data_IF_517676001029
#
_entry.id   IF_517676001029
#
_cell.length_a   1.000
_cell.length_b   1.000
_cell.length_c   1.000
_cell.angle_alpha   90.00
_cell.angle_beta   90.00
_cell.angle_gamma   90.00
#
_symmetry.space_group_name_H-M   'P 1'
#
loop_
_entity.id
_entity.type
_entity.pdbx_description
1 polymer ?
#
# COMPACT_ATOMS: atom_id res chain seq x y z
N UNK A 1 -13.97 -12.71 -31.90
CA UNK A 1 -13.69 -10.68 -32.67
C UNK A 1 -14.95 -10.09 -31.56
N UNK A 2 -15.75 -10.82 -31.70
CA UNK A 2 -17.25 -10.43 -31.00
C UNK A 2 -16.93 -9.96 -29.51
N UNK A 3 -16.42 -10.90 -28.75
CA UNK A 3 -15.69 -10.72 -27.44
C UNK A 3 -14.96 -9.61 -26.91
N UNK A 4 -14.12 -9.42 -27.49
CA UNK A 4 -12.92 -8.54 -27.98
C UNK A 4 -13.78 -6.72 -27.68
N UNK A 5 -14.68 -6.95 -28.67
CA UNK A 5 -15.43 -5.45 -29.13
C UNK A 5 -16.40 -5.70 -28.22
N UNK A 6 -17.44 -6.05 -27.53
CA UNK A 6 -17.96 -6.34 -26.48
C UNK A 6 -17.23 -5.91 -25.05
N UNK A 7 -16.41 -6.49 -24.54
CA UNK A 7 -15.29 -6.10 -23.65
C UNK A 7 -14.48 -4.25 -23.98
N UNK A 8 -14.19 -3.79 -25.06
CA UNK A 8 -13.69 -2.49 -25.40
C UNK A 8 -14.87 -1.21 -25.66
N UNK A 9 -16.24 -1.93 -25.65
CA UNK A 9 -17.30 -1.45 -25.66
C UNK A 9 -18.03 -1.47 -23.89
N UNK A 10 -17.37 -2.25 -23.21
CA UNK A 10 -18.13 -2.43 -21.25
C UNK A 10 -17.76 -0.70 -20.70
N UNK A 11 -18.59 0.01 -19.90
CA UNK A 11 -18.54 0.59 -19.13
C UNK A 11 -17.51 0.70 -18.57
N UNK A 12 -16.76 -0.35 -18.14
CA UNK A 12 -15.98 -0.64 -17.36
C UNK A 12 -13.98 -0.32 -18.26
N UNK A 13 -14.73 -0.52 -19.20
CA UNK A 13 -13.26 -0.25 -20.64
C UNK A 13 -12.91 1.24 -20.64
N UNK A 14 -13.88 2.20 -20.65
CA UNK A 14 -13.85 3.57 -20.55
C UNK A 14 -13.00 3.94 -19.51
N UNK A 15 -11.93 5.00 -20.09
CA UNK A 15 -10.90 5.82 -19.13
C UNK A 15 -10.88 6.49 -18.05
N UNK A 16 -12.22 6.50 -17.98
CA UNK A 16 -12.76 7.65 -16.70
C UNK A 16 -13.27 6.70 -15.90
N UNK A 17 -14.04 5.65 -16.30
CA UNK A 17 -13.93 4.57 -15.21
C UNK A 17 -12.98 4.03 -14.55
N UNK A 18 -11.92 3.72 -15.49
CA UNK A 18 -10.70 3.02 -15.16
C UNK A 18 -9.69 4.16 -14.40
N UNK A 19 -9.66 5.54 -14.59
CA UNK A 19 -8.72 6.13 -14.04
C UNK A 19 -9.61 6.21 -12.04
N UNK A 20 -10.93 6.26 -11.99
CA UNK A 20 -11.53 6.18 -10.89
C UNK A 20 -11.52 4.90 -10.29
N UNK A 21 -11.47 4.00 -10.89
CA UNK A 21 -10.90 2.38 -9.98
C UNK A 21 -9.72 2.46 -9.36
N UNK A 22 -8.93 2.84 -10.43
CA UNK A 22 -7.10 2.98 -9.97
C UNK A 22 -7.01 4.25 -9.05
N UNK A 23 -8.00 5.10 -9.07
CA UNK A 23 -8.04 6.09 -7.92
C UNK A 23 -8.26 5.41 -6.43
N UNK A 24 -9.32 4.71 -6.12
CA UNK A 24 -9.84 4.35 -5.45
C UNK A 24 -9.09 3.40 -4.87
N UNK A 25 -8.68 2.91 -5.52
CA UNK A 25 -8.15 1.24 -5.37
C UNK A 25 -6.48 1.69 -4.77
N UNK A 26 -5.69 2.73 -5.32
CA UNK A 26 -4.45 3.22 -4.85
C UNK A 26 -4.41 3.65 -3.67
N UNK A 27 -5.50 4.19 -2.82
CA UNK A 27 -5.86 5.16 -1.84
C UNK A 27 -6.67 4.33 -0.80
N UNK A 28 -7.12 3.35 -0.96
CA UNK A 28 -8.09 2.16 -0.13
C UNK A 28 -6.96 1.30 0.13
N UNK A 29 -6.50 1.07 -0.86
CA UNK A 29 -5.47 -0.10 -0.71
C UNK A 29 -4.15 -0.04 0.17
N UNK A 30 -3.40 0.84 0.53
CA UNK A 30 -2.90 1.21 1.40
C UNK A 30 -3.75 1.59 3.08
N UNK A 31 -4.85 1.86 3.03
CA UNK A 31 -5.54 1.67 3.83
C UNK A 31 -6.00 0.63 4.73
N UNK A 32 -6.35 -0.24 3.91
CA UNK A 32 -6.59 -2.33 4.14
C UNK A 32 -5.11 -2.31 4.69
N UNK A 33 -4.15 -2.17 4.11
CA UNK A 33 -2.54 -3.11 4.57
C UNK A 33 -2.36 -2.51 5.90
N UNK A 34 -2.44 -0.91 5.92
CA UNK A 34 -2.14 -0.68 7.46
C UNK A 34 -2.97 -1.07 8.46
N UNK A 35 -4.36 -1.16 8.35
CA UNK A 35 -5.03 -1.60 9.41
C UNK A 35 -4.95 -3.20 9.51
N UNK A 36 -4.58 -3.59 8.68
CA UNK A 36 -4.67 -5.27 9.10
C UNK A 36 -2.77 -5.53 9.78
N UNK A 37 -1.99 -4.56 9.27
CA UNK A 37 -0.12 -4.61 10.10
C UNK A 37 -0.73 -4.14 11.68
N UNK A 38 -1.41 -3.34 11.78
CA UNK A 38 -1.70 -2.69 13.21
C UNK A 38 -2.57 -3.93 13.86
N UNK A 39 -3.53 -4.63 12.89
CA UNK A 39 -3.99 -5.61 13.53
C UNK A 39 -3.00 -7.06 14.12
N UNK A 40 -2.13 -7.27 13.32
CA UNK A 40 -1.18 -8.21 12.93
C UNK A 40 0.01 -7.95 14.26
N UNK A 41 0.38 -6.41 14.63
CA UNK A 41 0.84 -6.28 15.45
C UNK A 41 0.40 -6.45 17.14
N UNK A 42 -0.85 -6.17 17.09
CA UNK A 42 -1.75 -6.22 18.22
C UNK A 42 -1.80 -7.71 18.72
N UNK A 43 -2.01 -8.77 17.21
CA UNK A 43 -2.43 -10.16 17.68
C UNK A 43 -0.61 -10.85 18.50
N UNK A 44 0.38 -10.05 17.64
CA UNK A 44 1.71 -10.48 18.75
C UNK A 44 2.25 -9.93 20.30
N UNK A 45 1.46 -8.59 20.10
CA UNK A 45 1.71 -8.32 21.88
C UNK A 45 0.75 -9.36 22.59
N UNK A 46 -0.78 -9.60 21.84
CA UNK A 46 -1.19 -10.44 22.89
C UNK A 46 -0.93 -12.25 22.47
N UNK A 47 0.44 -12.32 21.81
CA UNK A 47 1.17 -13.87 22.25
C UNK A 47 -0.20 -15.05 21.69
N UNK A 48 -0.67 -14.32 20.22
CA UNK A 48 -2.12 -15.04 19.75
C UNK A 48 -0.96 -16.34 19.04
N UNK A 49 -1.67 -17.40 18.63
CA UNK A 49 -0.22 -18.44 18.23
C UNK A 49 -0.53 -17.95 16.27
N UNK A 50 0.64 -17.93 16.18
CA UNK A 50 1.86 -17.25 14.96
C UNK A 50 0.95 -18.53 13.63
N UNK A 51 0.70 -17.74 12.14
CA UNK A 51 0.71 -18.07 11.22
C UNK A 51 0.55 -18.07 10.37
N UNK A 52 1.88 -18.22 9.33
CA UNK A 52 1.66 -17.34 8.30
C UNK A 52 0.58 -16.67 6.92
N UNK A 53 -0.51 -17.43 6.96
CA UNK A 53 -1.61 -17.58 6.93
C UNK A 53 -2.91 -17.11 8.01
N UNK A 54 -2.28 -15.91 8.70
CA UNK A 54 -3.25 -14.92 9.49
C UNK A 54 -4.36 -14.43 9.25
N UNK A 55 -5.91 -14.21 9.68
CA UNK A 55 -6.58 -13.55 9.43
C UNK A 55 -5.98 -11.88 9.10
N UNK A 56 -4.95 -11.26 10.07
CA UNK A 56 -4.49 -10.20 9.57
C UNK A 56 -3.74 -9.92 8.44
N UNK A 57 -2.76 -11.21 8.18
CA UNK A 57 -2.01 -11.24 7.29
C UNK A 57 -2.55 -11.32 5.68
N UNK A 58 -3.58 -12.00 5.91
CA UNK A 58 -4.52 -12.02 4.46
C UNK A 58 -5.17 -11.02 4.19
N UNK A 59 -5.67 -9.95 5.22
CA UNK A 59 -6.07 -8.84 5.05
C UNK A 59 -5.39 -7.86 4.45
N UNK A 60 -3.99 -7.54 5.04
CA UNK A 60 -2.86 -7.41 4.66
C UNK A 60 -2.38 -7.68 2.83
N UNK A 61 -2.53 -9.14 2.88
CA UNK A 61 -2.44 -9.72 0.94
C UNK A 61 -3.36 -8.76 0.13
N UNK A 62 -4.79 -8.82 0.70
CA UNK A 62 -5.62 -8.14 0.06
C UNK A 62 -5.59 -6.50 -0.17
N UNK A 63 -4.95 -6.24 0.62
CA UNK A 63 -5.10 -4.10 0.44
C UNK A 63 -3.84 -4.70 -0.79
N UNK A 64 -2.90 -5.53 -0.78
CA UNK A 64 -1.62 -5.25 -1.41
C UNK A 64 -2.50 -5.33 -2.76
N UNK A 65 -3.05 -6.77 -3.25
CA UNK A 65 -3.90 -6.69 -4.31
C UNK A 65 -4.59 -5.92 -4.83
N UNK A 66 -5.15 -4.69 -3.77
CA UNK A 66 -6.03 -3.87 -4.49
C UNK A 66 -4.89 -3.07 -4.88
N UNK A 67 -4.13 -2.61 -4.46
CA UNK A 67 -2.91 -1.97 -5.20
C UNK A 67 -2.19 -1.86 -6.29
N UNK A 68 -2.19 -3.39 -6.37
CA UNK A 68 -1.61 -4.24 -7.69
C UNK A 68 -3.04 -4.07 -8.46
N UNK A 69 -3.82 -4.35 -8.41
CA UNK A 69 -4.68 -4.15 -9.13
C UNK A 69 -4.82 -2.64 -10.21
N UNK A 70 -5.06 -1.62 -9.29
CA UNK A 70 -4.95 -0.26 -9.41
C UNK A 70 -3.53 -0.17 -10.51
N UNK A 71 -2.42 -0.69 -10.23
CA UNK A 71 -1.31 -0.63 -10.79
C UNK A 71 -1.11 -1.31 -12.24
N UNK A 72 -1.88 -2.30 -12.77
CA UNK A 72 -2.18 -3.12 -13.91
C UNK A 72 -3.10 -1.95 -15.08
N UNK A 73 -4.21 -1.33 -14.09
CA UNK A 73 -5.52 -0.98 -14.61
C UNK A 73 -4.51 0.44 -15.04
N UNK A 74 -3.38 0.99 -14.00
CA UNK A 74 -3.00 2.21 -14.37
C UNK A 74 -2.36 1.75 -16.07
N UNK A 75 -1.49 0.33 -16.29
CA UNK A 75 -0.62 0.46 -17.11
C UNK A 75 -1.48 0.57 -18.15
N UNK A 76 -2.36 -0.58 -17.80
CA UNK A 76 -3.48 -0.18 -19.34
C UNK A 76 -3.92 1.29 -20.20
N UNK A 77 -3.59 2.05 -18.56
CA UNK A 77 -4.13 3.67 -19.29
C UNK A 77 -2.99 4.61 -19.57
N UNK A 78 -1.72 4.20 -19.47
CA UNK A 78 -0.71 4.43 -20.17
C UNK A 78 -0.40 3.86 -21.20
N UNK A 79 -0.56 2.56 -21.68
CA UNK A 79 -0.44 1.52 -23.07
C UNK A 79 -1.03 2.31 -23.98
N UNK A 80 -2.44 2.80 -23.66
CA UNK A 80 -3.43 3.74 -24.49
C UNK A 80 -3.36 4.42 -24.97
N UNK A 81 -2.21 5.18 -24.71
CA UNK A 81 -1.85 6.76 -24.37
C UNK A 81 -3.20 7.78 -23.84
N UNK A 82 -4.14 7.10 -22.89
CA UNK A 82 -4.85 7.88 -22.51
C UNK A 82 -4.72 8.73 -21.66
N UNK A 83 -3.92 9.11 -20.73
CA UNK A 83 -3.42 9.83 -20.15
C UNK A 83 -2.15 10.67 -19.89
N UNK A 84 -1.96 11.81 -19.38
CA UNK A 84 -0.76 12.88 -19.64
C UNK A 84 -0.23 13.56 -18.75
N UNK A 85 0.28 14.66 -18.48
CA UNK A 85 0.95 15.12 -17.29
C UNK A 85 1.18 14.63 -15.96
N UNK A 86 0.45 15.34 -15.21
CA UNK A 86 0.10 14.58 -13.37
C UNK A 86 -0.72 13.83 -13.27
N UNK A 87 -1.54 13.38 -14.26
CA UNK A 87 -2.52 11.54 -14.21
C UNK A 87 -1.23 10.71 -14.20
N UNK A 88 -0.68 10.68 -15.59
CA UNK A 88 0.37 10.05 -15.77
C UNK A 88 1.72 9.86 -14.63
N UNK A 89 1.79 10.69 -14.47
CA UNK A 89 2.81 11.00 -13.13
C UNK A 89 2.47 10.04 -11.92
N UNK A 90 0.99 10.16 -11.58
CA UNK A 90 0.08 9.48 -10.82
C UNK A 90 0.27 8.25 -10.45
N UNK A 91 0.10 7.57 -12.01
CA UNK A 91 -0.16 6.30 -12.60
C UNK A 91 1.05 5.58 -12.22
N UNK A 92 2.30 6.17 -12.56
CA UNK A 92 3.31 5.85 -12.63
C UNK A 92 3.91 5.32 -10.97
N UNK A 93 3.43 6.87 -9.85
CA UNK A 93 3.94 6.40 -8.07
C UNK A 93 3.00 5.44 -8.27
N UNK A 94 1.94 5.36 -8.11
CA UNK A 94 0.94 4.02 -7.99
C UNK A 94 1.45 2.41 -8.52
N UNK A 95 2.26 2.48 -9.64
CA UNK A 95 3.05 1.26 -10.06
C UNK A 95 4.15 0.78 -9.63
N UNK A 96 5.06 2.03 -9.45
CA UNK A 96 6.40 1.90 -8.18
C UNK A 96 6.18 1.58 -7.23
N UNK A 97 5.04 1.85 -6.58
CA UNK A 97 4.82 1.70 -5.33
C UNK A 97 4.08 0.30 -4.78
N UNK A 98 3.35 -0.17 -5.79
CA UNK A 98 2.86 -1.54 -6.08
C UNK A 98 3.75 -2.85 -5.98
N UNK A 99 5.13 -2.45 -7.09
CA UNK A 99 6.15 -3.27 -7.18
C UNK A 99 7.10 -2.96 -5.37
N UNK A 100 7.36 -1.77 -5.36
CA UNK A 100 7.83 -2.18 -4.33
C UNK A 100 7.06 -2.85 -2.74
N UNK A 101 5.76 -2.87 -3.13
CA UNK A 101 5.01 -3.66 -1.64
C UNK A 101 5.09 -4.96 -2.09
N UNK A 102 4.77 -5.77 -3.14
CA UNK A 102 5.29 -6.72 -3.57
C UNK A 102 6.45 -7.27 -3.57
N UNK A 103 7.72 -6.91 -3.68
CA UNK A 103 8.98 -7.00 -3.63
C UNK A 103 9.30 -6.88 -2.11
N UNK A 104 9.38 -6.51 -1.38
CA UNK A 104 9.35 -5.74 -0.04
C UNK A 104 8.35 -6.98 0.74
N UNK A 105 7.47 -6.84 0.54
CA UNK A 105 6.51 -8.41 1.26
C UNK A 105 7.36 -9.56 0.85
N UNK A 106 7.52 -9.98 -0.04
CA UNK A 106 8.25 -10.99 -0.18
C UNK A 106 9.78 -11.03 0.18
N UNK A 107 10.30 -9.91 0.46
CA UNK A 107 11.77 -9.94 1.08
C UNK A 107 11.41 -10.06 2.19
N UNK A 108 10.56 -9.45 3.10
CA UNK A 108 9.89 -9.71 4.75
C UNK A 108 9.44 -10.99 5.22
N UNK A 109 8.73 -11.57 4.46
CA UNK A 109 8.72 -13.43 4.67
C UNK A 109 9.86 -13.58 4.80
N UNK A 110 11.31 -13.13 3.77
CA UNK A 110 12.71 -14.39 3.76
C UNK A 110 12.95 -14.06 5.57
N UNK A 111 13.13 -12.50 5.71
CA UNK A 111 13.69 -12.10 6.91
C UNK A 111 13.04 -12.74 8.01
N UNK A 112 11.75 -12.69 7.92
CA UNK A 112 11.42 -13.73 9.36
C UNK A 112 11.80 -15.39 9.08
N UNK A 113 11.73 -15.64 7.63
CA UNK A 113 12.52 -17.32 7.75
C UNK A 113 14.32 -17.43 8.51
N UNK A 114 14.69 -15.63 8.32
CA UNK A 114 16.46 -16.22 8.31
C UNK A 114 16.53 -15.58 9.95
N UNK A 115 15.88 -14.74 10.42
CA UNK A 115 16.30 -13.28 11.73
C UNK A 115 14.93 -13.96 12.49
N UNK A 116 13.99 -14.45 12.35
CA UNK A 116 13.05 -14.89 13.08
C UNK A 116 12.20 -13.60 12.93
N UNK A 117 10.78 -13.86 13.85
CA UNK A 117 9.64 -12.75 13.07
C UNK A 117 9.85 -11.64 13.94
N UNK A 118 9.80 -10.48 13.25
CA UNK A 118 10.16 -9.05 13.25
C UNK A 118 8.70 -8.16 13.72
N UNK A 119 8.64 -7.31 14.03
CA UNK A 119 7.52 -6.31 14.21
C UNK A 119 7.55 -5.08 13.65
N UNK A 120 6.75 -4.22 13.10
CA UNK A 120 6.27 -3.35 12.31
C UNK A 120 7.35 -2.67 11.95
N UNK A 121 8.47 -1.87 13.05
CA UNK A 121 9.39 -1.21 13.01
C UNK A 121 10.84 -2.06 12.42
N UNK A 122 10.52 -3.06 11.99
CA UNK A 122 12.05 -3.61 11.19
C UNK A 122 12.45 -3.00 9.67
N UNK A 123 13.93 -3.06 9.75
CA UNK A 123 14.47 -3.12 8.32
C UNK A 123 13.65 -3.45 7.14
N UNK A 124 13.21 -4.30 6.93
CA UNK A 124 12.53 -5.30 6.11
C UNK A 124 10.86 -4.77 5.89
N UNK A 125 10.41 -4.31 6.67
CA UNK A 125 9.22 -3.62 6.73
C UNK A 125 8.88 -2.30 5.85
N UNK A 126 10.18 -1.13 6.30
CA UNK A 126 10.27 0.13 5.65
C UNK A 126 10.02 0.17 4.12
N UNK A 127 11.11 -0.69 3.03
CA UNK A 127 10.39 -0.59 1.89
C UNK A 127 8.92 -0.90 1.22
N UNK A 128 8.32 -1.57 2.28
CA UNK A 128 6.54 -2.15 1.99
C UNK A 128 5.99 -0.66 2.63
N UNK A 129 6.43 0.39 3.41
CA UNK A 129 5.71 1.19 4.01
C UNK A 129 6.09 2.88 2.60
N UNK A 130 7.58 2.42 2.16
CA UNK A 130 7.36 3.49 1.55
C UNK A 130 6.67 3.07 -0.33
N UNK A 131 6.40 1.72 -0.34
CA UNK A 131 5.33 1.68 -1.26
C UNK A 131 3.74 2.43 -0.86
N UNK A 132 3.37 2.32 0.15
CA UNK A 132 2.51 3.13 0.58
C UNK A 132 2.45 4.58 0.50
N UNK A 133 3.62 5.07 0.75
CA UNK A 133 3.50 6.36 0.33
C UNK A 133 3.55 6.52 -0.72
N UNK A 134 4.15 6.28 -1.98
CA UNK A 134 4.30 6.35 -3.21
C UNK A 134 3.06 5.91 -3.77
N UNK A 135 1.93 5.21 -3.59
CA UNK A 135 0.66 4.48 -3.60
C UNK A 135 -0.42 5.65 -3.65
N UNK A 136 -0.25 6.50 -2.09
CA UNK A 136 -1.35 7.33 -1.94
C UNK A 136 -0.57 8.79 -2.25
N UNK A 137 0.33 8.71 -2.46
CA UNK A 137 0.72 10.06 -2.99
C UNK A 137 0.61 9.85 -4.72
N UNK A 138 0.57 8.97 -5.44
CA UNK A 138 -0.24 8.45 -7.06
C UNK A 138 -1.91 8.70 -6.81
N UNK A 139 -2.23 8.26 -6.11
CA UNK A 139 -3.54 8.52 -5.64
C UNK A 139 -4.24 10.02 -5.52
N UNK A 140 -3.25 11.33 -5.23
CA UNK A 140 -3.61 12.21 -4.69
C UNK A 140 -3.67 12.74 -6.45
N UNK A 141 -2.22 12.79 -7.13
CA UNK A 141 -1.94 12.90 -8.78
C UNK A 141 -3.15 12.68 -9.42
N UNK A 142 -3.67 11.45 -9.26
CA UNK A 142 -4.72 11.24 -10.28
C UNK A 142 -5.88 11.54 -9.81
N UNK A 143 -6.36 12.29 -8.51
CA UNK A 143 -7.67 12.70 -8.04
C UNK A 143 -7.40 13.98 -8.17
N UNK A 144 -6.34 14.97 -8.22
CA UNK A 144 -6.41 16.25 -8.77
C UNK A 144 -6.54 16.49 -9.99
N UNK A 145 -6.33 14.93 -10.87
CA UNK A 145 -6.61 15.47 -12.14
C UNK A 145 -8.09 15.69 -12.86
N UNK A 146 -8.72 16.94 -13.08
CA UNK A 146 -9.99 16.72 -13.09
C UNK A 146 -10.64 16.69 -14.84
N UNK A 147 -9.83 16.43 -15.10
CA UNK A 147 -10.52 16.34 -16.93
C UNK A 147 -10.86 14.43 -16.62
N UNK A 148 -10.39 12.83 -15.62
CA UNK A 148 -10.98 12.22 -15.61
C UNK A 148 -11.77 11.44 -14.63
N UNK A 149 -11.98 12.27 -13.61
CA UNK A 149 -12.67 11.56 -12.30
C UNK A 149 -13.64 12.65 -11.66
N UNK A 150 -14.19 12.34 -11.29
CA UNK A 150 -15.56 13.22 -10.93
C UNK A 150 -15.68 12.89 -9.15
N UNK A 151 -14.59 12.07 -8.50
CA UNK A 151 -13.98 11.94 -6.89
C UNK A 151 -13.68 13.04 -6.38
N UNK A 152 -14.19 14.26 -6.32
CA UNK A 152 -13.97 15.59 -5.67
C UNK A 152 -13.93 15.20 -4.13
N UNK A 153 -14.91 14.70 -3.51
CA UNK A 153 -15.38 14.02 -2.60
C UNK A 153 -13.82 13.83 -1.94
N UNK A 154 -13.39 13.01 -2.28
CA UNK A 154 -12.53 11.84 -1.95
C UNK A 154 -11.08 12.03 -2.19
N UNK A 155 -10.61 13.48 -2.83
CA UNK A 155 -9.58 14.03 -2.54
C UNK A 155 -9.03 14.65 -1.07
N UNK A 156 -10.01 14.92 -0.23
CA UNK A 156 -9.34 15.56 1.20
C UNK A 156 -9.26 14.33 1.54
N UNK A 157 -9.67 13.01 2.02
CA UNK A 157 -9.54 11.88 2.51
C UNK A 157 -8.12 11.10 1.31
N UNK A 158 -8.12 11.12 0.46
CA UNK A 158 -6.76 11.02 -0.08
C UNK A 158 -5.22 11.49 0.60
N UNK A 159 -5.52 12.76 0.77
CA UNK A 159 -4.58 13.69 1.26
C UNK A 159 -4.58 13.23 3.09
N UNK A 160 -5.21 13.15 3.53
CA UNK A 160 -5.13 13.12 4.73
C UNK A 160 -4.82 11.42 4.97
N UNK A 161 -4.74 10.45 4.34
CA UNK A 161 -4.27 8.92 3.92
C UNK A 161 -2.78 9.25 3.53
N UNK A 162 -2.48 9.92 2.62
CA UNK A 162 -1.02 10.46 2.04
C UNK A 162 -0.06 10.65 3.42
N UNK A 163 -1.20 11.74 4.12
CA UNK A 163 -0.09 12.44 5.20
C UNK A 163 0.09 11.71 6.79
N UNK A 164 -1.04 10.96 6.76
CA UNK A 164 -0.76 9.41 7.49
C UNK A 164 0.33 8.53 7.03
N UNK A 165 0.46 8.04 5.98
CA UNK A 165 1.73 6.91 5.33
C UNK A 165 3.06 7.61 6.00
N UNK A 166 3.06 8.82 4.97
CA UNK A 166 4.57 9.98 5.29
C UNK A 166 5.16 10.15 6.68
N UNK A 167 3.87 10.18 7.54
CA UNK A 167 4.22 10.59 9.52
C UNK A 167 4.51 9.37 9.99
N UNK A 168 3.94 8.22 9.22
CA UNK A 168 3.84 6.69 9.71
C UNK A 168 5.50 5.92 9.19
N UNK A 169 5.96 6.28 8.54
CA UNK A 169 6.99 6.00 7.92
C UNK A 169 8.59 7.14 8.15
N UNK A 170 7.70 8.16 8.51
CA UNK A 170 9.04 8.93 9.25
C UNK A 170 8.94 8.81 10.82
N UNK A 171 7.86 8.18 11.16
CA UNK A 171 7.81 8.10 12.84
C UNK A 171 8.96 6.56 13.03
N UNK A 172 8.41 5.43 11.87
CA UNK A 172 9.29 4.44 12.13
C UNK A 172 10.67 4.45 11.81
N UNK A 173 11.00 5.34 10.69
CA UNK A 173 12.17 5.94 10.36
C UNK A 173 13.23 6.24 11.76
N UNK A 174 12.30 6.95 12.50
CA UNK A 174 13.03 7.99 13.62
C UNK A 174 13.23 6.88 14.73
N UNK A 175 12.51 6.06 15.08
CA UNK A 175 12.22 4.87 16.01
C UNK A 175 13.70 4.19 15.27
N UNK A 176 13.48 3.42 14.59
CA UNK A 176 14.65 2.94 14.34
C UNK A 176 16.11 3.51 14.65
N UNK A 177 16.19 4.46 14.53
CA UNK A 177 17.59 5.31 14.78
C UNK A 177 17.17 6.21 16.17
N UNK A 178 16.38 5.93 16.84
CA UNK A 178 15.97 6.63 18.09
C UNK A 178 16.02 5.42 19.28
N UNK A 179 15.71 4.35 18.98
CA UNK A 179 15.83 3.15 20.38
C UNK A 179 17.02 2.94 20.98
N UNK A 180 18.01 3.56 20.34
CA UNK A 180 18.81 3.03 21.25
C UNK A 180 19.39 4.38 22.23
N UNK A 181 18.60 5.57 22.34
CA UNK A 181 19.08 6.45 23.01
C UNK A 181 17.75 6.80 24.23
N UNK A 182 16.99 5.88 23.93
CA UNK A 182 15.62 6.72 24.91
C UNK A 182 14.81 5.50 25.60
N UNK A 183 15.28 4.45 25.40
CA UNK A 183 14.52 2.84 25.94
C UNK A 183 13.26 3.28 26.21
N UNK A 184 12.87 3.17 25.05
CA UNK A 184 11.23 3.66 24.96
C UNK A 184 9.75 2.49 24.24
N UNK A 185 9.19 2.54 25.29
CA UNK A 185 8.41 0.84 25.76
C UNK A 185 7.76 1.05 24.69
N UNK A 186 7.18 2.07 23.39
CA UNK A 186 6.98 1.82 21.96
C UNK A 186 7.44 1.62 21.14
N UNK A 187 8.51 1.45 21.68
CA UNK A 187 10.03 0.35 20.48
C UNK A 187 9.62 -1.04 20.74
N UNK A 188 9.50 -1.36 22.02
CA UNK A 188 9.09 -2.86 22.30
C UNK A 188 8.31 -3.13 21.76
N UNK A 189 7.19 -2.22 22.29
CA UNK A 189 5.62 -2.71 21.25
C UNK A 189 5.50 -2.89 19.95
N UNK A 190 6.14 -2.61 19.53
CA UNK A 190 6.39 -2.31 17.79
C UNK A 190 7.42 -2.94 16.98
N UNK A 191 8.58 -3.43 17.74
CA UNK A 191 9.76 -4.09 17.08
C UNK A 191 9.61 -5.13 18.04
N UNK A 192 8.41 -6.08 19.28
CA UNK A 192 8.95 -7.24 19.39
C UNK A 192 7.75 -7.97 18.33
N UNK A 193 8.48 -9.01 17.45
CA UNK A 193 7.96 -10.01 16.66
C UNK A 193 8.11 -11.29 18.33
N UNK A 194 7.49 -11.43 18.64
CA UNK A 194 7.27 -12.39 19.75
C UNK A 194 8.08 -13.76 19.22
N UNK A 195 9.05 -14.17 18.77
CA UNK A 195 9.63 -15.29 17.88
C UNK A 195 9.96 -16.49 19.49
N UNK A 196 9.02 -16.96 19.82
CA UNK A 196 8.29 -17.82 20.71
C UNK A 196 8.75 -19.47 19.82
N UNK A 197 10.06 -19.75 19.37
CA UNK A 197 10.60 -20.78 19.41
C UNK A 197 10.39 -21.75 21.26
#
# INVERSE_FOLDING_TARGET
>A
MRLIQRLSNSRLAKSSTLVSLVSILAVIGPVVIVSAGFWDAISHLQKEPEFFWSPSHMIVYFGVSMTTCSAIMGCMLIFRKSVHGSLKTGIKLVIVGSILQIVSGFGDSLSHDIFGIDGLISWSHQPLELGLVLASLGGILILKNREHTKLKAFLPFSIVTFLFFTTWLFFNLVLIFGHTIQCIPVYEIFSSGCSIL
#
